data_IF_579172778221
#
_entry.id   IF_579172778221
#
_cell.length_a   1.000
_cell.length_b   1.000
_cell.length_c   1.000
_cell.angle_alpha   90.00
_cell.angle_beta   90.00
_cell.angle_gamma   90.00
#
_symmetry.space_group_name_H-M   'P 1'
#
loop_
_entity.id
_entity.type
_entity.pdbx_description
1 polymer ?
#
# COMPACT_ATOMS: atom_id res chain seq x y z
N UNK A 1 -22.58 -4.88 37.06
CA UNK A 1 -22.68 -4.46 35.43
C UNK A 1 -21.35 -5.27 34.89
N UNK A 2 -21.44 -5.79 33.38
CA UNK A 2 -20.08 -5.56 32.72
C UNK A 2 -20.06 -4.42 31.95
N UNK A 3 -18.71 -4.05 32.29
CA UNK A 3 -18.04 -2.71 31.66
C UNK A 3 -17.69 -3.10 30.09
N UNK A 4 -17.51 -2.61 28.96
CA UNK A 4 -17.24 -2.61 27.48
C UNK A 4 -16.67 -1.35 27.44
N UNK A 5 -15.97 -1.17 26.46
CA UNK A 5 -15.09 -0.63 26.02
C UNK A 5 -15.53 0.18 23.76
N UNK A 6 -15.85 1.17 23.24
CA UNK A 6 -15.98 0.99 21.71
C UNK A 6 -14.73 1.91 21.31
N UNK A 7 -14.14 1.15 20.58
CA UNK A 7 -12.51 1.91 19.99
C UNK A 7 -13.46 1.76 18.43
N UNK A 8 -13.07 3.00 17.81
CA UNK A 8 -13.19 3.23 16.22
C UNK A 8 -11.99 3.89 15.89
N UNK A 9 -12.12 3.84 14.64
CA UNK A 9 -10.98 3.85 13.82
C UNK A 9 -11.47 4.61 11.98
N UNK A 10 -10.76 6.04 11.56
CA UNK A 10 -11.37 6.50 10.33
C UNK A 10 -10.18 7.19 9.97
N UNK A 11 -9.78 7.22 8.72
CA UNK A 11 -9.20 7.93 8.12
C UNK A 11 -9.73 9.59 7.51
N UNK A 12 -8.14 10.00 7.75
CA UNK A 12 -8.76 11.80 7.38
C UNK A 12 -9.81 11.86 6.00
N UNK A 13 -9.60 10.93 4.78
CA UNK A 13 -10.26 11.43 4.28
C UNK A 13 -11.36 10.13 3.84
N UNK A 14 -12.53 10.07 3.21
CA UNK A 14 -13.68 8.91 3.07
C UNK A 14 -12.88 8.42 1.53
N UNK A 15 -13.67 7.57 1.15
CA UNK A 15 -13.66 6.85 -0.14
C UNK A 15 -13.63 7.86 -1.05
N UNK A 16 -14.21 8.90 -1.00
CA UNK A 16 -15.10 9.80 -2.06
C UNK A 16 -14.13 10.97 -1.58
N UNK A 17 -13.05 11.15 -1.04
CA UNK A 17 -11.76 12.53 -0.92
C UNK A 17 -12.54 13.22 -0.37
N UNK A 18 -13.56 13.13 0.42
CA UNK A 18 -13.77 14.12 1.50
C UNK A 18 -13.54 14.18 2.97
N UNK A 19 -13.55 15.14 3.31
CA UNK A 19 -12.42 15.16 4.77
C UNK A 19 -13.86 14.72 5.69
N UNK A 20 -13.18 13.74 6.48
CA UNK A 20 -14.00 13.32 7.35
C UNK A 20 -13.84 13.49 8.80
N UNK A 21 -15.41 14.12 9.22
CA UNK A 21 -15.43 14.50 10.27
C UNK A 21 -16.20 13.76 11.55
N UNK A 22 -15.79 14.31 12.48
CA UNK A 22 -16.45 13.43 13.66
C UNK A 22 -17.71 14.35 14.27
N UNK A 23 -18.83 13.70 14.38
CA UNK A 23 -19.84 14.44 14.80
C UNK A 23 -19.32 15.30 16.18
N UNK A 24 -19.62 16.50 16.25
CA UNK A 24 -19.01 17.42 17.77
C UNK A 24 -19.80 16.62 19.14
N UNK A 25 -20.97 16.01 19.28
CA UNK A 25 -21.93 15.26 20.00
C UNK A 25 -20.69 13.81 20.19
N UNK A 26 -20.12 13.40 19.50
CA UNK A 26 -19.32 12.27 19.43
C UNK A 26 -17.87 12.48 20.18
N UNK A 27 -17.57 13.69 19.27
CA UNK A 27 -15.66 13.87 19.69
C UNK A 27 -15.96 14.69 21.30
N UNK A 28 -16.68 15.18 21.44
CA UNK A 28 -17.19 16.16 22.80
C UNK A 28 -17.12 14.88 24.35
N UNK A 29 -17.23 13.48 23.53
CA UNK A 29 -17.60 12.46 24.48
C UNK A 29 -16.59 11.43 24.68
N UNK A 30 -16.04 11.51 23.77
CA UNK A 30 -14.81 10.22 23.58
C UNK A 30 -13.30 10.94 23.40
N UNK A 31 -12.42 9.91 23.94
CA UNK A 31 -10.93 10.20 23.95
C UNK A 31 -10.53 10.30 22.26
N UNK A 32 -10.38 11.37 22.21
CA UNK A 32 -9.90 11.46 20.36
C UNK A 32 -8.18 11.45 20.27
N UNK A 33 -7.83 10.37 19.63
CA UNK A 33 -6.08 10.01 19.00
C UNK A 33 -5.64 10.48 17.66
N UNK A 34 -5.38 11.24 17.42
CA UNK A 34 -4.89 11.44 16.18
C UNK A 34 -3.20 10.88 16.09
N UNK A 35 -3.07 9.41 15.36
CA UNK A 35 -1.72 9.14 15.32
C UNK A 35 -0.72 9.59 14.14
N UNK A 36 -1.20 10.27 13.61
CA UNK A 36 0.10 11.10 13.32
C UNK A 36 0.96 10.11 11.79
N UNK A 37 1.40 10.02 12.05
CA UNK A 37 2.79 9.24 10.95
C UNK A 37 3.18 8.10 11.91
N UNK A 38 2.60 7.43 11.81
CA UNK A 38 2.59 5.71 12.47
C UNK A 38 3.68 5.12 12.09
N UNK A 39 3.92 5.34 10.23
CA UNK A 39 4.61 4.19 9.68
C UNK A 39 6.30 5.25 10.12
N UNK A 40 6.69 6.30 10.81
CA UNK A 40 7.90 7.00 11.00
C UNK A 40 9.01 5.64 12.17
N UNK A 41 9.95 5.08 11.96
CA UNK A 41 10.46 4.26 12.19
C UNK A 41 10.38 2.76 12.67
N UNK A 42 8.85 2.90 11.68
CA UNK A 42 8.54 1.34 11.50
C UNK A 42 8.51 0.58 10.09
N UNK A 43 8.91 1.59 9.32
CA UNK A 43 8.35 0.78 8.07
C UNK A 43 8.78 -0.58 7.55
N UNK A 44 9.96 -1.41 8.35
CA UNK A 44 10.13 -2.63 7.97
C UNK A 44 8.85 -3.32 8.28
N UNK A 45 8.69 -3.29 9.41
CA UNK A 45 7.14 -3.87 9.97
C UNK A 45 5.68 -3.57 9.16
N UNK A 46 5.92 -2.46 8.94
CA UNK A 46 4.55 -2.29 7.78
C UNK A 46 4.72 -2.82 6.41
N UNK A 47 6.31 -3.20 5.83
CA UNK A 47 6.77 -3.73 4.70
C UNK A 47 5.94 -5.12 5.12
N UNK A 48 6.74 -5.49 5.92
CA UNK A 48 5.55 -7.16 6.02
C UNK A 48 4.72 -7.38 6.21
N UNK A 49 4.02 -6.46 7.08
CA UNK A 49 2.60 -6.95 7.27
C UNK A 49 1.99 -6.50 5.85
N UNK A 50 2.55 -5.55 4.82
CA UNK A 50 1.70 -5.50 3.79
C UNK A 50 2.07 -6.88 2.50
N UNK A 51 2.94 -7.45 2.92
CA UNK A 51 3.41 -8.94 2.36
C UNK A 51 2.52 -10.36 2.67
N UNK A 52 2.27 -9.86 4.61
CA UNK A 52 0.78 -11.00 4.92
C UNK A 52 -0.25 -10.60 4.61
N UNK A 53 -0.97 -9.23 4.07
CA UNK A 53 -2.06 -9.58 3.45
C UNK A 53 -2.08 -9.81 1.93
N UNK A 54 -0.84 -10.17 1.28
CA UNK A 54 -0.56 -10.72 -0.07
C UNK A 54 -0.88 -12.05 0.27
N UNK A 55 -0.31 -13.16 0.90
CA UNK A 55 0.04 -14.23 1.22
C UNK A 55 -1.66 -14.79 1.00
N UNK A 56 -2.95 -14.30 1.72
CA UNK A 56 -3.94 -14.76 1.42
C UNK A 56 -4.38 -14.38 0.54
N UNK A 57 -4.15 -13.81 -0.12
CA UNK A 57 -4.93 -12.98 -1.67
C UNK A 57 -4.18 -13.53 -3.00
N UNK A 58 -2.87 -13.41 -2.87
CA UNK A 58 -2.45 -14.34 -4.20
C UNK A 58 -2.51 -16.02 -4.37
N UNK A 59 -3.40 -16.28 -5.29
CA UNK A 59 -3.72 -17.87 -5.63
C UNK A 59 -2.08 -18.67 -5.26
N UNK A 60 -1.02 -18.25 -5.73
CA UNK A 60 0.20 -19.02 -5.78
C UNK A 60 0.46 -19.10 -4.09
N UNK A 61 0.41 -18.04 -3.13
CA UNK A 61 1.00 -17.74 -2.33
C UNK A 61 0.20 -18.31 -1.08
N UNK A 62 -1.07 -18.68 -1.38
CA UNK A 62 -2.46 -19.26 -0.67
C UNK A 62 -1.84 -20.17 -0.06
N UNK A 63 -1.34 -21.58 -0.77
CA UNK A 63 -0.81 -22.62 0.12
C UNK A 63 0.20 -22.18 0.87
N UNK A 64 0.84 -21.24 1.12
CA UNK A 64 2.06 -20.84 2.06
C UNK A 64 1.27 -20.59 3.11
N UNK A 65 0.31 -19.71 3.66
CA UNK A 65 -0.57 -19.45 4.67
C UNK A 65 -1.25 -20.87 5.63
N UNK A 66 -0.94 -21.60 4.69
CA UNK A 66 -1.15 -23.03 5.97
C UNK A 66 -0.01 -23.99 6.14
N UNK A 67 0.72 -23.48 5.61
CA UNK A 67 2.43 -24.37 6.08
C UNK A 67 3.17 -23.51 7.00
N UNK A 68 3.99 -23.58 6.95
CA UNK A 68 4.85 -23.24 8.55
C UNK A 68 5.42 -21.62 8.00
N UNK A 69 5.31 -20.89 9.36
CA UNK A 69 5.41 -19.38 8.84
C UNK A 69 6.99 -19.01 8.97
N UNK A 70 7.52 -20.00 9.33
CA UNK A 70 8.81 -19.57 9.05
C UNK A 70 9.23 -19.23 7.77
N UNK A 71 9.05 -20.52 7.06
CA UNK A 71 9.09 -20.86 5.44
C UNK A 71 8.88 -19.60 4.90
N UNK A 72 7.61 -18.28 4.87
CA UNK A 72 7.49 -17.02 4.60
C UNK A 72 8.82 -16.41 4.71
N UNK A 73 9.28 -15.97 6.22
CA UNK A 73 10.40 -15.70 6.51
C UNK A 73 11.47 -15.57 6.11
N UNK A 74 11.95 -17.31 5.07
CA UNK A 74 13.06 -17.68 4.80
C UNK A 74 12.71 -17.60 3.05
N UNK A 75 11.45 -17.46 2.37
CA UNK A 75 11.39 -16.80 1.24
C UNK A 75 11.56 -14.92 0.95
N UNK A 76 10.81 -14.56 1.97
CA UNK A 76 11.01 -13.34 1.92
C UNK A 76 12.92 -12.96 1.83
N UNK A 77 13.72 -13.60 2.55
CA UNK A 77 14.81 -13.52 2.67
C UNK A 77 15.52 -13.49 1.71
N UNK A 78 15.28 -15.18 0.86
CA UNK A 78 15.55 -15.46 -0.52
C UNK A 78 15.48 -14.46 -1.81
N UNK A 79 14.30 -13.81 -1.56
CA UNK A 79 14.07 -12.81 -2.40
C UNK A 79 14.53 -11.71 -2.65
N UNK A 80 15.15 -11.20 -1.46
CA UNK A 80 15.85 -10.09 -1.04
C UNK A 80 17.68 -10.45 -1.12
N UNK A 81 17.57 -11.58 -1.75
CA UNK A 81 18.72 -12.18 -2.05
C UNK A 81 20.11 -12.52 -0.99
N UNK A 82 19.31 -13.15 0.30
CA UNK A 82 20.01 -14.13 1.21
C UNK A 82 20.14 -15.24 0.90
N UNK A 83 21.28 -15.92 0.79
CA UNK A 83 21.48 -17.75 0.13
C UNK A 83 20.63 -18.16 1.59
N UNK A 84 19.50 -18.64 1.38
CA UNK A 84 18.85 -19.59 2.17
C UNK A 84 19.16 -20.81 1.47
N UNK A 85 19.68 -22.08 2.45
CA UNK A 85 19.79 -23.21 1.76
C UNK A 85 18.46 -24.21 2.05
N UNK A 86 18.31 -25.00 0.92
CA UNK A 86 16.52 -25.52 0.45
C UNK A 86 16.75 -26.84 1.96
N UNK A 87 17.73 -26.83 2.61
CA UNK A 87 17.23 -27.60 3.91
C UNK A 87 17.13 -26.63 5.44
N UNK A 88 16.75 -25.37 5.16
CA UNK A 88 16.14 -24.57 5.91
C UNK A 88 14.53 -24.67 5.98
N UNK A 89 14.37 -24.72 5.09
CA UNK A 89 12.73 -25.16 4.65
C UNK A 89 12.43 -26.28 5.27
N UNK A 90 11.26 -26.01 6.13
CA UNK A 90 9.98 -26.70 6.86
C UNK A 90 9.58 -27.96 5.87
N UNK A 91 9.28 -26.91 4.57
CA UNK A 91 8.32 -27.79 3.42
C UNK A 91 9.51 -27.69 1.98
N UNK A 92 9.57 -29.44 1.36
CA UNK A 92 10.31 -29.49 0.57
C UNK A 92 10.29 -28.78 -0.76
N UNK A 93 10.85 -27.66 -1.38
CA UNK A 93 10.23 -27.05 -2.00
C UNK A 93 11.13 -27.44 -3.31
N UNK A 94 10.58 -27.47 -4.31
CA UNK A 94 11.79 -27.93 -5.64
C UNK A 94 12.45 -26.74 -6.12
N UNK A 95 13.32 -27.08 -6.71
CA UNK A 95 14.05 -25.56 -7.39
C UNK A 95 13.29 -24.64 -8.03
N UNK A 96 12.34 -25.38 -9.03
CA UNK A 96 11.44 -24.74 -10.10
C UNK A 96 10.64 -23.86 -9.15
N UNK A 97 9.87 -24.30 -8.02
CA UNK A 97 8.90 -23.68 -7.39
C UNK A 97 9.31 -22.29 -6.19
N UNK A 98 10.40 -22.57 -6.08
CA UNK A 98 11.58 -21.75 -5.41
C UNK A 98 11.37 -20.66 -6.18
N UNK A 99 12.06 -20.56 -7.76
CA UNK A 99 12.81 -20.08 -8.36
C UNK A 99 10.91 -18.91 -9.14
N UNK A 100 9.84 -19.38 -9.02
CA UNK A 100 8.99 -19.08 -9.14
C UNK A 100 8.13 -18.05 -7.75
N UNK A 101 8.45 -18.62 -6.65
CA UNK A 101 7.92 -18.22 -5.48
C UNK A 101 8.63 -16.93 -5.14
N UNK A 102 10.04 -16.91 -5.34
CA UNK A 102 11.12 -15.70 -5.34
C UNK A 102 10.37 -14.60 -6.47
N UNK A 103 10.63 -14.79 -7.92
CA UNK A 103 10.25 -14.25 -9.14
C UNK A 103 8.76 -13.28 -8.16
N UNK A 104 7.81 -14.09 -8.06
CA UNK A 104 6.10 -13.10 -7.07
C UNK A 104 6.63 -12.59 -6.14
N UNK A 105 7.25 -13.04 -5.13
CA UNK A 105 8.24 -11.69 -4.16
C UNK A 105 8.59 -10.94 -4.60
N UNK A 106 9.50 -10.62 -5.19
CA UNK A 106 10.15 -9.30 -6.37
C UNK A 106 8.89 -9.10 -6.41
N UNK A 107 8.23 -8.89 -7.38
CA UNK A 107 6.86 -8.24 -7.42
C UNK A 107 6.58 -7.77 -6.78
N UNK A 108 5.99 -8.34 -5.54
CA UNK A 108 5.02 -7.63 -4.48
C UNK A 108 5.87 -6.94 -3.70
N UNK A 109 7.13 -6.92 -3.85
CA UNK A 109 7.58 -6.11 -3.20
C UNK A 109 7.43 -4.48 -4.09
N UNK A 110 8.01 -4.31 -4.80
CA UNK A 110 7.74 -3.45 -6.03
C UNK A 110 6.38 -2.48 -5.64
N UNK A 111 5.50 -4.04 -5.48
CA UNK A 111 4.03 -3.01 -5.34
C UNK A 111 3.31 -2.59 -4.41
N UNK A 112 4.37 -3.31 -2.75
CA UNK A 112 4.46 -2.83 -1.43
C UNK A 112 4.86 -1.52 -1.56
N UNK A 113 6.12 -1.42 -2.25
CA UNK A 113 6.76 -0.51 -2.07
C UNK A 113 6.10 0.99 -2.95
N UNK A 114 5.50 0.99 -3.71
CA UNK A 114 4.89 1.89 -4.53
C UNK A 114 2.99 2.07 -3.27
N UNK A 115 2.80 0.84 -2.89
CA UNK A 115 1.80 1.53 -1.90
C UNK A 115 2.27 2.29 -0.68
N UNK A 116 3.47 1.51 -0.01
CA UNK A 116 3.95 2.64 1.06
C UNK A 116 4.31 4.06 0.91
N UNK A 117 4.98 4.43 -0.60
CA UNK A 117 4.95 5.54 -1.05
C UNK A 117 4.39 6.41 -1.32
N UNK A 118 2.88 5.82 -1.55
CA UNK A 118 1.63 6.55 -1.55
C UNK A 118 0.56 7.12 -0.21
N UNK A 119 0.88 6.05 0.48
CA UNK A 119 0.38 5.79 2.25
C UNK A 119 1.18 7.20 2.72
N UNK A 120 2.48 7.32 2.56
CA UNK A 120 2.99 8.29 3.03
C UNK A 120 2.85 9.77 2.58
N UNK A 121 2.73 10.22 0.98
CA UNK A 121 1.96 10.98 0.78
C UNK A 121 0.65 11.61 1.15
N UNK A 122 0.07 10.43 1.33
CA UNK A 122 -1.42 10.32 1.99
C UNK A 122 -1.44 11.11 2.44
N UNK A 123 -0.44 10.69 3.92
CA UNK A 123 -0.35 10.53 5.36
C UNK A 123 0.49 12.21 5.80
N UNK A 124 1.47 12.30 4.50
CA UNK A 124 1.77 13.99 4.85
C UNK A 124 1.06 15.04 3.95
N UNK A 125 0.09 14.65 3.13
CA UNK A 125 -1.23 15.28 2.89
C UNK A 125 -2.29 16.10 4.18
N UNK A 126 -2.60 14.90 4.35
CA UNK A 126 -3.89 14.71 5.16
C UNK A 126 -3.47 15.82 6.56
N UNK A 127 -1.89 15.89 6.92
CA UNK A 127 -1.60 16.66 8.06
C UNK A 127 -1.52 17.64 7.56
N UNK A 128 -1.37 18.36 6.90
CA UNK A 128 -1.85 19.92 6.15
C UNK A 128 -2.69 20.54 6.15
N UNK A 129 -3.00 21.47 7.00
CA UNK A 129 -3.72 22.81 7.19
C UNK A 129 -4.00 23.41 5.82
N UNK A 130 -5.49 23.42 5.26
CA UNK A 130 -5.99 23.73 4.15
C UNK A 130 -5.08 25.23 3.36
N UNK A 131 -5.18 26.40 5.35
CA UNK A 131 -4.40 27.30 4.70
C UNK A 131 -3.24 28.02 4.93
N UNK A 132 -2.69 26.62 4.59
CA UNK A 132 -0.98 26.70 4.26
C UNK A 132 -0.74 25.72 2.84
N UNK A 133 -1.46 25.36 2.53
CA UNK A 133 -1.68 24.23 1.13
C UNK A 133 -0.41 24.78 0.25
N UNK A 134 0.37 24.62 -0.23
CA UNK A 134 0.71 24.98 -1.66
C UNK A 134 0.59 24.03 -2.94
N UNK A 135 0.18 22.89 -2.55
CA UNK A 135 0.01 22.00 -3.66
C UNK A 135 -1.51 21.51 -3.03
N UNK A 136 -1.77 20.56 -4.15
CA UNK A 136 -3.49 20.13 -4.33
C UNK A 136 -3.39 18.88 -3.19
N UNK A 137 -4.73 18.50 -2.28
CA UNK A 137 -4.91 17.44 -1.36
C UNK A 137 -4.19 15.73 -2.02
N UNK A 138 -3.65 15.54 -1.77
CA UNK A 138 -3.30 13.99 -1.85
C UNK A 138 -4.30 13.15 -1.30
N UNK A 139 -5.33 12.22 -2.55
CA UNK A 139 -6.37 11.54 -1.61
C UNK A 139 -5.92 9.87 -2.28
N UNK A 140 -5.02 9.85 -3.04
CA UNK A 140 -4.84 7.93 -3.16
C UNK A 140 -4.55 7.69 -2.08
N UNK A 141 -4.74 6.51 -1.80
CA UNK A 141 -4.81 5.49 -0.55
C UNK A 141 -3.39 4.64 -0.95
N UNK A 142 -2.46 4.15 0.00
CA UNK A 142 -1.69 3.06 -0.49
C UNK A 142 -1.84 1.54 1.01
N UNK A 143 -3.38 1.57 1.26
CA UNK A 143 -3.79 0.79 2.04
C UNK A 143 -3.67 -1.00 1.90
N UNK A 144 -3.69 -1.32 3.19
CA UNK A 144 -3.79 -2.68 2.85
C UNK A 144 -4.76 -3.80 2.22
N UNK A 145 -6.05 -3.03 1.90
CA UNK A 145 -7.24 -3.53 0.80
C UNK A 145 -6.37 -3.01 -0.77
N UNK A 146 -5.63 -2.33 -1.32
CA UNK A 146 -5.02 -1.99 -2.08
C UNK A 146 -3.75 -3.24 -2.27
N UNK A 147 -3.28 -3.75 -1.45
CA UNK A 147 -2.22 -4.31 -1.63
C UNK A 147 -2.95 -5.60 -1.57
N UNK A 148 -4.22 -6.18 -0.90
CA UNK A 148 -4.95 -7.32 -1.26
C UNK A 148 -5.23 -7.00 -2.91
N UNK A 149 -6.14 -6.10 -3.24
CA UNK A 149 -6.31 -6.48 -4.67
C UNK A 149 -5.70 -6.17 -5.72
N UNK A 150 -4.04 -5.68 -5.43
CA UNK A 150 -3.07 -6.12 -6.03
C UNK A 150 -2.44 -7.53 -6.67
N UNK A 151 -2.67 -7.94 -5.32
CA UNK A 151 -1.54 -9.37 -4.90
C UNK A 151 -2.19 -10.23 -5.58
N UNK A 152 -3.98 -10.22 -5.44
CA UNK A 152 -4.87 -11.32 -6.40
C UNK A 152 -4.33 -11.45 -7.82
N UNK A 153 -3.95 -10.12 -8.42
CA UNK A 153 -3.82 -10.08 -9.85
C UNK A 153 -1.93 -10.26 -10.02
N UNK A 154 -1.25 -9.99 -9.28
CA UNK A 154 0.46 -10.56 -9.90
C UNK A 154 0.72 -11.85 -10.26
N UNK A 155 1.53 -12.03 -11.09
CA UNK A 155 1.97 -13.63 -11.26
C UNK A 155 3.53 -13.61 -11.41
N UNK A 156 4.06 -14.73 -10.97
CA UNK A 156 5.23 -14.84 -10.59
C UNK A 156 5.73 -14.30 -12.56
N UNK A 157 5.15 -14.69 -13.41
CA UNK A 157 5.48 -14.68 -14.86
C UNK A 157 5.33 -13.02 -15.49
N UNK A 158 4.77 -12.54 -14.82
CA UNK A 158 4.39 -11.22 -14.83
C UNK A 158 5.44 -9.94 -15.21
N UNK A 159 6.10 -9.25 -16.39
CA UNK A 159 7.22 -8.90 -16.65
C UNK A 159 6.91 -7.18 -15.90
N UNK A 160 7.95 -6.52 -15.73
CA UNK A 160 8.59 -5.31 -15.18
C UNK A 160 7.06 -4.12 -15.84
N UNK A 161 7.48 -3.76 -17.31
CA UNK A 161 6.27 -3.21 -17.78
C UNK A 161 4.77 -3.28 -17.81
N UNK A 162 4.36 -4.63 -17.04
CA UNK A 162 3.02 -5.42 -17.45
C UNK A 162 2.74 -4.61 -15.54
N UNK A 163 3.80 -5.41 -14.61
CA UNK A 163 3.64 -4.81 -13.07
C UNK A 163 3.25 -3.06 -12.79
N UNK A 164 4.19 -1.90 -13.96
CA UNK A 164 3.76 -1.31 -13.79
C UNK A 164 2.61 -0.47 -14.60
N UNK A 165 2.06 -1.39 -14.92
CA UNK A 165 0.75 -0.56 -15.93
C UNK A 165 -0.33 -1.44 -15.11
N UNK A 166 -0.48 -2.30 -14.73
CA UNK A 166 -1.29 -2.62 -13.64
C UNK A 166 -1.69 -1.77 -12.06
N UNK A 167 -0.50 -1.42 -11.82
CA UNK A 167 -0.28 -0.45 -10.78
C UNK A 167 -1.03 0.95 -10.99
N UNK A 168 -0.59 1.39 -12.54
CA UNK A 168 -1.10 2.58 -12.99
C UNK A 168 -2.19 2.50 -13.37
N UNK A 169 -3.23 1.45 -13.16
CA UNK A 169 -4.49 1.24 -13.72
C UNK A 169 -5.10 1.03 -12.68
N UNK A 170 -4.76 0.61 -11.42
CA UNK A 170 -4.96 0.28 -9.90
C UNK A 170 -5.42 1.58 -9.85
N UNK A 171 -4.61 2.86 -9.75
CA UNK A 171 -4.98 4.08 -9.19
C UNK A 171 -5.39 4.91 -10.20
N UNK A 172 -5.75 5.10 -11.30
CA UNK A 172 -6.36 5.20 -12.30
C UNK A 172 -8.03 5.21 -11.70
N UNK A 173 -7.92 4.05 -11.69
CA UNK A 173 -9.87 2.94 -10.91
C UNK A 173 -9.91 3.95 -9.68
N UNK A 174 -9.28 3.67 -8.50
CA UNK A 174 -9.02 4.62 -7.69
C UNK A 174 -9.12 6.40 -7.76
N UNK A 175 -8.75 7.09 -8.54
CA UNK A 175 -8.92 8.27 -8.83
C UNK A 175 -10.39 8.30 -9.62
N UNK A 176 -10.75 7.58 -9.92
CA UNK A 176 -11.71 7.62 -10.91
C UNK A 176 -13.47 7.63 -9.53
N UNK A 177 -13.06 7.39 -8.36
CA UNK A 177 -14.17 7.21 -7.33
C UNK A 177 -13.89 8.51 -6.50
N UNK A 178 -12.45 9.53 -6.42
CA UNK A 178 -12.60 10.75 -6.00
C UNK A 178 -13.93 11.80 -6.17
N UNK A 179 -14.51 12.48 -5.82
CA UNK A 179 -15.36 13.26 -5.67
C UNK A 179 -14.78 14.37 -7.14
N UNK A 180 -13.60 14.84 -6.44
CA UNK A 180 -12.78 15.65 -6.61
C UNK A 180 -11.53 15.46 -6.86
N UNK A 181 -10.75 16.54 -7.78
CA UNK A 181 -9.00 16.32 -7.75
C UNK A 181 -8.30 14.88 -8.37
N UNK A 182 -9.10 13.88 -9.22
CA UNK A 182 -8.94 12.97 -9.77
C UNK A 182 -7.45 13.66 -10.47
N UNK A 183 -7.50 14.41 -11.54
CA UNK A 183 -6.65 14.99 -12.19
C UNK A 183 -5.54 15.20 -11.97
N UNK A 184 -5.90 16.06 -10.42
CA UNK A 184 -4.23 16.49 -9.66
C UNK A 184 -3.46 15.42 -8.67
N UNK A 185 -4.69 14.39 -8.64
CA UNK A 185 -3.97 12.83 -7.69
C UNK A 185 -3.47 12.33 -8.76
N UNK A 186 -3.79 11.79 -10.14
CA UNK A 186 -2.90 11.43 -11.01
C UNK A 186 -1.69 11.80 -11.09
N UNK A 187 -1.67 13.25 -11.56
CA UNK A 187 0.01 13.95 -11.56
C UNK A 187 0.86 13.71 -10.34
N UNK A 188 0.03 14.06 -9.21
CA UNK A 188 0.55 14.02 -8.22
C UNK A 188 1.57 12.61 -8.24
N UNK A 189 1.01 11.43 -8.21
CA UNK A 189 1.10 9.98 -8.38
C UNK A 189 2.28 9.87 -9.67
N UNK A 190 2.30 10.66 -10.75
CA UNK A 190 3.26 10.23 -11.61
C UNK A 190 4.60 11.35 -11.59
N UNK A 191 4.51 11.88 -10.35
CA UNK A 191 5.49 12.65 -10.06
C UNK A 191 6.30 12.00 -8.79
N UNK A 192 5.38 11.71 -7.89
CA UNK A 192 5.84 10.91 -6.66
C UNK A 192 6.60 9.21 -6.92
N UNK A 193 6.11 8.68 -8.01
CA UNK A 193 7.03 7.56 -8.58
C UNK A 193 8.03 8.21 -9.89
N UNK A 194 7.89 9.06 -10.07
CA UNK A 194 9.19 9.44 -11.30
C UNK A 194 8.64 9.13 -12.50
N UNK A 195 7.43 8.65 -12.46
CA UNK A 195 7.02 8.09 -14.13
C UNK A 195 6.27 9.36 -15.10
N UNK A 196 6.53 10.40 -14.56
CA UNK A 196 5.81 12.09 -15.16
C UNK A 196 6.66 11.87 -16.25
N UNK A 197 5.29 12.30 -17.77
CA UNK A 197 5.81 12.89 -18.93
C UNK A 197 6.64 14.42 -18.73
N UNK A 198 6.89 15.21 -19.16
CA UNK A 198 6.99 16.42 -19.61
C UNK A 198 6.15 16.91 -19.46
N UNK A 199 4.92 16.59 -20.33
CA UNK A 199 3.76 17.50 -20.39
C UNK A 199 2.79 17.75 -18.84
N UNK A 200 2.82 16.59 -18.13
CA UNK A 200 2.61 15.95 -16.53
C UNK A 200 3.23 16.73 -16.01
N UNK A 201 4.46 16.55 -16.04
CA UNK A 201 5.40 17.23 -15.15
C UNK A 201 5.47 19.17 -15.23
N UNK A 202 4.60 19.36 -16.79
CA UNK A 202 4.63 21.08 -16.60
C UNK A 202 3.17 21.57 -15.92
N UNK A 203 2.23 20.12 -16.72
CA UNK A 203 0.69 20.68 -15.64
C UNK A 203 0.96 20.20 -14.53
N UNK A 204 1.28 19.76 -13.50
CA UNK A 204 1.74 19.78 -12.31
C UNK A 204 2.14 20.98 -11.75
N UNK A 205 3.14 21.64 -12.14
CA UNK A 205 4.05 23.05 -11.94
C UNK A 205 2.97 24.16 -12.16
N UNK A 206 2.11 23.94 -12.66
CA UNK A 206 1.16 24.88 -12.92
C UNK A 206 -0.12 24.77 -12.02
N UNK A 207 -0.42 23.66 -10.85
CA UNK A 207 -1.21 23.45 -9.98
C UNK A 207 -0.59 23.89 -8.97
N UNK A 208 0.59 24.20 -8.84
CA UNK A 208 1.02 24.39 -7.04
C UNK A 208 1.97 25.59 -7.53
#
# INVERSE_FOLDING_TARGET
GKRFAIVMAGNPYTESGDVFEIPDMLANRADVHNLGDVLAGREQLFALSYLENALTANPVLMPLASREPADVHRLVRLAQGDEVPGSEFAHPYGAAELDELRALMLRLFKARDVLMKVNLAYIESAAQQDAYRTKPPFKLQGSYRNMTKLAARITPQMRDDELDALLRDHYRGEAQTLTTGAEENLLALAQLLGSASVEEAARWRALC
#
